data_IF_814592574030
#
_entry.id   IF_814592574030
#
_cell.length_a   1.000
_cell.length_b   1.000
_cell.length_c   1.000
_cell.angle_alpha   90.00
_cell.angle_beta   90.00
_cell.angle_gamma   90.00
#
_symmetry.space_group_name_H-M   'P 1'
#
loop_
_entity.id
_entity.type
_entity.pdbx_description
1 polymer ?
#
# COMPACT_ATOMS: atom_id res chain seq x y z
N UNK A 1 -43.71 -38.50 44.49
CA UNK A 1 -45.46 -39.06 44.15
C UNK A 1 -44.95 -39.09 42.36
N UNK A 2 -44.79 -39.99 41.94
CA UNK A 2 -46.38 -41.35 41.29
C UNK A 2 -47.00 -40.21 40.00
N UNK A 3 -47.09 -40.71 38.59
CA UNK A 3 -47.22 -41.94 38.12
C UNK A 3 -46.82 -41.78 36.72
N UNK A 4 -47.34 -43.04 35.67
CA UNK A 4 -47.96 -43.28 34.79
C UNK A 4 -48.25 -42.70 33.64
N UNK A 5 -48.42 -43.09 32.39
CA UNK A 5 -47.81 -44.46 31.35
C UNK A 5 -49.20 -43.82 30.69
N UNK A 6 -48.25 -43.76 29.02
CA UNK A 6 -48.82 -44.83 28.01
C UNK A 6 -50.30 -44.33 27.50
N UNK A 7 -51.23 -43.42 27.00
CA UNK A 7 -52.21 -43.89 25.64
C UNK A 7 -51.69 -43.75 24.28
N UNK A 8 -52.23 -44.60 23.76
CA UNK A 8 -51.67 -44.43 22.44
C UNK A 8 -53.01 -44.45 21.30
N UNK A 9 -53.07 -43.59 19.93
CA UNK A 9 -54.11 -44.36 19.14
C UNK A 9 -54.76 -43.24 18.20
N UNK A 10 -54.41 -43.24 17.09
CA UNK A 10 -55.13 -43.20 15.51
C UNK A 10 -56.27 -42.85 15.29
N UNK A 11 -56.02 -41.68 14.22
CA UNK A 11 -57.07 -41.36 13.39
C UNK A 11 -56.64 -40.96 12.29
N UNK A 12 -56.91 -41.10 11.07
CA UNK A 12 -55.95 -40.45 9.68
C UNK A 12 -57.34 -39.75 9.17
N UNK A 13 -56.82 -39.03 7.45
CA UNK A 13 -57.53 -38.86 6.81
C UNK A 13 -58.05 -37.28 6.64
N UNK A 14 -58.52 -36.38 6.08
CA UNK A 14 -57.68 -36.43 4.52
C UNK A 14 -58.24 -35.16 3.77
N UNK A 15 -57.03 -34.57 3.26
CA UNK A 15 -57.65 -33.29 2.26
C UNK A 15 -58.12 -31.91 2.63
N UNK A 16 -57.22 -30.96 2.66
CA UNK A 16 -57.78 -29.57 1.84
C UNK A 16 -56.62 -28.74 1.51
N UNK A 17 -56.54 -28.48 0.21
CA UNK A 17 -55.24 -27.76 -0.52
C UNK A 17 -56.45 -26.41 -0.15
N UNK A 18 -55.68 -25.39 0.19
CA UNK A 18 -55.63 -23.98 0.45
C UNK A 18 -54.09 -23.59 -0.26
N UNK A 19 -54.07 -23.39 -1.57
CA UNK A 19 -52.56 -22.12 -1.91
C UNK A 19 -53.14 -20.87 -1.36
N UNK A 20 -52.22 -20.92 -0.43
CA UNK A 20 -52.08 -19.23 -0.40
C UNK A 20 -51.12 -19.07 -1.55
N UNK A 21 -51.20 -17.51 -2.26
CA UNK A 21 -50.31 -17.03 -2.67
C UNK A 21 -49.16 -16.48 -2.14
N UNK A 22 -48.17 -17.32 -1.99
CA UNK A 22 -46.40 -17.01 -2.26
C UNK A 22 -45.98 -15.45 -1.84
N UNK A 23 -46.27 -14.59 -0.83
CA UNK A 23 -45.49 -13.97 -0.64
C UNK A 23 -43.64 -13.63 -1.41
N UNK A 24 -43.51 -13.21 -2.40
CA UNK A 24 -42.43 -13.18 -2.98
C UNK A 24 -41.50 -12.51 -2.36
N UNK A 25 -40.51 -12.48 -1.97
CA UNK A 25 -39.46 -11.68 -1.55
C UNK A 25 -39.15 -10.54 -2.46
N UNK A 26 -39.31 -9.31 -2.26
CA UNK A 26 -39.07 -8.16 -3.36
C UNK A 26 -37.32 -8.99 -3.69
N UNK A 27 -37.28 -9.11 -5.07
CA UNK A 27 -36.09 -9.13 -5.67
C UNK A 27 -35.15 -8.53 -5.76
N UNK A 28 -34.08 -8.93 -4.88
CA UNK A 28 -33.15 -7.90 -4.52
C UNK A 28 -32.33 -7.74 -6.19
N UNK A 29 -32.06 -6.60 -6.23
CA UNK A 29 -30.85 -5.55 -7.83
C UNK A 29 -30.31 -6.21 -7.33
N UNK A 30 -29.42 -6.72 -8.46
CA UNK A 30 -28.18 -7.21 -8.91
C UNK A 30 -27.50 -6.03 -8.13
N UNK A 31 -26.52 -6.65 -7.39
CA UNK A 31 -24.92 -5.88 -7.11
C UNK A 31 -24.53 -5.13 -8.29
N UNK A 32 -24.72 -3.90 -8.02
CA UNK A 32 -24.05 -3.14 -9.19
C UNK A 32 -22.73 -3.09 -9.25
N UNK A 33 -22.87 -3.56 -10.77
CA UNK A 33 -20.98 -4.24 -10.77
C UNK A 33 -20.32 -2.85 -10.66
N UNK A 34 -18.89 -3.74 -9.63
CA UNK A 34 -18.10 -2.57 -9.31
C UNK A 34 -17.23 -2.18 -10.24
N UNK A 35 -17.26 -1.46 -10.71
CA UNK A 35 -16.36 -0.49 -11.99
C UNK A 35 -14.78 -1.27 -11.66
N UNK A 36 -14.24 -1.79 -12.35
CA UNK A 36 -12.70 -1.91 -12.86
C UNK A 36 -12.32 -0.37 -11.83
N UNK A 37 -11.73 -0.80 -10.96
CA UNK A 37 -10.92 0.46 -10.40
C UNK A 37 -9.95 0.49 -11.54
N UNK A 38 -9.85 2.01 -12.29
CA UNK A 38 -8.90 2.31 -13.34
C UNK A 38 -7.74 1.73 -13.06
N UNK A 39 -7.28 1.37 -14.32
CA UNK A 39 -5.53 1.04 -13.85
C UNK A 39 -4.81 2.45 -14.22
N UNK A 40 -4.40 3.03 -12.80
CA UNK A 40 -4.04 4.62 -12.92
C UNK A 40 -2.68 4.53 -13.81
N UNK A 41 -2.84 4.86 -14.92
CA UNK A 41 -1.55 5.32 -15.82
C UNK A 41 -0.53 5.84 -14.86
N UNK A 42 0.57 5.02 -14.50
CA UNK A 42 2.06 5.80 -14.02
C UNK A 42 1.78 7.39 -14.64
N UNK A 43 2.39 8.07 -13.79
CA UNK A 43 2.68 9.63 -14.01
C UNK A 43 4.27 9.29 -14.41
N UNK A 44 3.97 10.14 -15.76
CA UNK A 44 5.68 10.19 -16.66
C UNK A 44 6.20 11.21 -16.72
N UNK A 45 7.11 11.62 -15.73
CA UNK A 45 7.37 12.77 -15.18
C UNK A 45 8.95 12.80 -15.81
N UNK A 46 9.32 12.25 -17.08
CA UNK A 46 10.49 11.56 -17.57
C UNK A 46 11.50 11.47 -16.73
N UNK A 47 11.73 11.58 -15.00
CA UNK A 47 12.23 11.28 -14.02
C UNK A 47 12.24 10.14 -13.44
N UNK A 48 12.69 8.62 -13.55
CA UNK A 48 12.77 7.13 -13.49
C UNK A 48 12.18 6.77 -11.90
N UNK A 49 13.31 8.01 -11.01
CA UNK A 49 12.90 7.76 -9.63
C UNK A 49 11.57 8.14 -9.47
N UNK A 50 11.20 9.50 -9.92
CA UNK A 50 9.81 10.37 -9.28
C UNK A 50 8.51 9.09 -9.80
N UNK A 51 8.83 8.47 -11.14
CA UNK A 51 7.32 7.78 -11.45
C UNK A 51 7.61 6.41 -10.67
N UNK A 52 8.14 5.86 -10.39
CA UNK A 52 8.70 4.81 -9.31
C UNK A 52 8.10 5.03 -7.65
N UNK A 53 8.40 6.55 -6.84
CA UNK A 53 7.85 6.70 -6.19
C UNK A 53 6.53 6.92 -6.20
N UNK A 54 6.07 7.07 -7.23
CA UNK A 54 4.50 7.52 -7.11
C UNK A 54 4.03 6.65 -7.45
N UNK A 55 4.25 5.69 -8.37
CA UNK A 55 3.50 4.24 -8.41
C UNK A 55 3.52 3.38 -7.07
N UNK A 56 4.57 4.06 -5.86
CA UNK A 56 4.33 3.02 -4.94
C UNK A 56 3.58 3.45 -3.30
N UNK A 57 3.88 4.81 -3.79
CA UNK A 57 3.03 5.75 -2.58
C UNK A 57 1.78 6.12 -2.92
N UNK A 58 1.03 6.05 -4.52
CA UNK A 58 -0.12 6.84 -4.85
C UNK A 58 -0.05 8.31 -5.09
N UNK A 59 -1.50 8.65 -5.73
CA UNK A 59 -1.19 9.88 -5.74
C UNK A 59 -2.00 10.80 -4.38
N UNK A 60 -1.78 10.06 -3.60
CA UNK A 60 -2.04 10.84 -2.24
C UNK A 60 -0.85 10.79 -1.05
N UNK A 61 0.19 10.91 -1.31
CA UNK A 61 1.12 10.75 -0.85
C UNK A 61 1.76 12.34 -0.54
N UNK A 62 2.42 12.24 0.71
CA UNK A 62 3.31 13.74 0.55
C UNK A 62 4.85 13.43 0.23
N UNK A 63 5.02 14.05 -0.35
CA UNK A 63 6.27 14.21 -1.23
C UNK A 63 6.69 15.02 -0.37
N UNK A 64 8.13 14.63 0.57
CA UNK A 64 8.59 15.28 1.44
C UNK A 64 9.91 16.04 1.09
N UNK A 65 10.10 15.71 -0.53
CA UNK A 65 11.04 16.18 -1.27
C UNK A 65 12.40 15.28 -1.83
N UNK A 66 13.48 16.39 -2.66
CA UNK A 66 14.39 15.25 -3.69
C UNK A 66 15.71 16.32 -2.58
N UNK A 67 16.73 15.75 -1.72
CA UNK A 67 17.42 16.56 -1.26
C UNK A 67 18.68 15.98 -1.96
N UNK A 68 18.91 17.25 -2.73
CA UNK A 68 20.72 17.08 -3.48
C UNK A 68 21.91 16.47 -3.02
N UNK A 69 23.06 16.11 -3.23
CA UNK A 69 24.27 15.69 -3.00
C UNK A 69 24.52 17.05 -1.70
N UNK A 70 25.04 16.77 -0.54
CA UNK A 70 25.56 17.27 0.60
C UNK A 70 24.76 18.61 1.00
N UNK A 71 23.14 18.95 0.95
CA UNK A 71 22.24 19.55 1.74
C UNK A 71 21.64 19.14 2.63
N UNK A 72 21.65 19.60 3.68
CA UNK A 72 20.71 19.05 4.81
C UNK A 72 19.44 17.98 4.16
N UNK A 73 19.10 16.89 4.78
CA UNK A 73 18.20 16.01 4.77
C UNK A 73 17.03 16.28 6.20
N UNK A 74 17.14 17.18 7.10
CA UNK A 74 16.80 16.88 8.20
C UNK A 74 15.20 17.53 8.12
N UNK A 75 15.12 18.50 7.11
CA UNK A 75 13.58 19.14 7.03
C UNK A 75 12.85 17.81 6.41
N UNK A 76 13.27 17.36 5.18
CA UNK A 76 12.52 16.36 4.34
C UNK A 76 12.60 14.92 5.20
N UNK A 77 13.29 14.90 6.26
CA UNK A 77 13.27 13.64 7.16
C UNK A 77 12.14 13.93 8.06
N UNK A 78 11.67 15.25 8.78
CA UNK A 78 10.96 15.59 9.72
C UNK A 78 9.65 15.67 9.25
N UNK A 79 9.82 15.93 7.35
CA UNK A 79 8.14 15.82 7.11
C UNK A 79 7.85 14.59 7.30
N UNK A 80 9.30 13.53 6.48
CA UNK A 80 8.37 12.14 6.21
C UNK A 80 7.72 11.21 7.78
N UNK A 81 8.47 11.96 9.20
CA UNK A 81 8.54 11.35 10.19
C UNK A 81 6.98 11.84 10.54
N UNK A 82 6.79 13.24 10.39
CA UNK A 82 5.50 13.83 10.64
C UNK A 82 4.00 12.81 9.74
N UNK A 83 4.57 12.06 8.67
CA UNK A 83 3.84 11.76 7.57
C UNK A 83 3.59 10.08 8.06
N UNK A 84 4.72 9.65 8.63
CA UNK A 84 4.53 8.39 8.89
C UNK A 84 3.80 8.18 9.95
N UNK A 85 3.74 9.16 10.96
CA UNK A 85 3.26 8.91 12.18
C UNK A 85 1.87 9.53 12.23
N UNK A 86 1.56 10.26 11.15
CA UNK A 86 -0.37 10.06 10.68
C UNK A 86 -0.55 8.73 9.83
N UNK A 87 0.21 7.49 9.85
CA UNK A 87 0.00 6.78 8.92
C UNK A 87 -0.13 6.90 6.92
N UNK A 88 0.01 8.48 6.65
CA UNK A 88 -0.11 8.80 5.45
C UNK A 88 1.34 7.84 4.74
N UNK A 89 0.93 7.25 3.33
CA UNK A 89 1.85 7.58 2.44
C UNK A 89 3.04 8.48 2.36
N UNK A 90 3.91 8.06 2.23
CA UNK A 90 5.08 9.42 1.83
C UNK A 90 6.24 9.16 0.78
N UNK A 91 6.97 9.69 0.65
CA UNK A 91 8.51 9.82 0.27
C UNK A 91 9.19 10.37 0.24
N UNK A 92 10.67 10.95 0.89
CA UNK A 92 11.64 11.39 0.71
C UNK A 92 12.77 10.85 -0.03
N UNK A 93 13.48 11.52 -0.77
CA UNK A 93 14.45 10.67 -1.26
C UNK A 93 16.15 11.73 -1.27
N UNK A 94 17.29 10.96 -0.90
CA UNK A 94 18.60 11.86 -0.64
C UNK A 94 19.26 11.16 -1.62
N UNK A 95 20.25 12.44 -2.60
CA UNK A 95 21.06 12.26 -3.63
C UNK A 95 22.45 11.97 -3.20
N UNK A 96 23.12 10.31 -3.63
CA UNK A 96 24.51 10.09 -3.58
C UNK A 96 25.52 10.38 -4.64
N UNK A 97 26.47 10.15 -4.56
CA UNK A 97 27.61 10.41 -5.38
C UNK A 97 27.44 8.85 -6.08
N UNK A 98 27.54 9.29 -7.47
CA UNK A 98 27.47 8.22 -8.36
C UNK A 98 29.14 8.57 -9.20
N UNK A 99 29.83 7.55 -10.21
CA UNK A 99 30.53 8.43 -10.91
C UNK A 99 29.94 8.88 -12.57
N UNK A 100 29.11 7.95 -13.19
CA UNK A 100 28.65 7.97 -13.76
C UNK A 100 26.90 7.97 -13.87
N UNK A 101 26.83 8.05 -12.77
CA UNK A 101 25.00 7.74 -12.57
C UNK A 101 24.74 8.84 -11.51
N UNK A 102 23.55 8.93 -11.40
CA UNK A 102 22.35 9.70 -10.67
C UNK A 102 22.02 8.56 -9.27
N UNK A 103 22.72 8.75 -8.25
CA UNK A 103 22.09 7.58 -7.34
C UNK A 103 21.56 8.45 -6.41
N UNK A 104 19.97 7.40 -5.98
CA UNK A 104 19.27 7.90 -4.43
C UNK A 104 19.05 7.31 -3.77
N UNK A 105 18.88 7.30 -2.70
CA UNK A 105 18.03 6.67 -1.84
C UNK A 105 16.91 6.83 -1.35
N UNK A 106 15.65 6.20 -1.44
CA UNK A 106 14.62 7.17 -0.67
C UNK A 106 13.63 6.54 0.46
N UNK A 107 13.63 6.97 1.43
CA UNK A 107 12.48 6.42 2.57
C UNK A 107 11.14 6.43 1.91
N UNK A 108 10.32 5.82 1.94
CA UNK A 108 8.63 5.91 1.54
C UNK A 108 8.12 4.76 2.81
N UNK A 109 6.75 5.24 2.41
CA UNK A 109 5.52 4.60 3.24
C UNK A 109 4.62 4.51 2.01
N UNK A 110 4.55 3.04 1.43
CA UNK A 110 3.36 2.78 0.40
C UNK A 110 1.82 2.64 0.92
N UNK A 111 1.36 3.21 -0.52
CA UNK A 111 -0.01 3.49 -0.40
C UNK A 111 -0.67 2.14 0.56
N UNK A 112 -0.13 0.77 1.02
CA UNK A 112 -0.07 -0.25 1.24
C UNK A 112 0.30 -0.38 2.94
N UNK A 113 0.55 0.60 2.70
CA UNK A 113 1.27 0.90 4.36
C UNK A 113 2.88 0.37 4.90
N UNK A 114 2.84 -0.62 3.94
CA UNK A 114 4.43 -0.71 3.79
C UNK A 114 5.41 0.25 3.50
N UNK A 115 7.17 -0.51 4.43
CA UNK A 115 7.62 0.89 4.48
C UNK A 115 8.75 0.05 3.94
N UNK A 116 10.00 1.07 3.00
CA UNK A 116 10.75 0.69 1.96
C UNK A 116 12.23 1.61 2.27
N UNK A 117 12.78 0.99 1.85
CA UNK A 117 14.27 1.91 1.55
C UNK A 117 14.42 1.27 0.01
N UNK A 118 14.45 2.08 -1.19
CA UNK A 118 14.51 2.46 -2.03
C UNK A 118 16.15 2.79 -2.45
N UNK A 119 16.60 1.95 -3.34
CA UNK A 119 17.86 2.17 -3.94
C UNK A 119 17.84 2.49 -5.22
N UNK A 120 18.06 3.33 -6.17
CA UNK A 120 17.86 3.95 -7.04
C UNK A 120 19.46 4.34 -7.77
N UNK A 121 19.63 3.82 -8.87
CA UNK A 121 20.70 3.96 -9.80
C UNK A 121 20.55 4.52 -11.05
N UNK A 122 20.43 5.58 -12.17
CA UNK A 122 20.22 5.46 -13.15
C UNK A 122 21.00 4.69 -14.41
N UNK A 123 22.80 4.08 -14.11
CA UNK A 123 23.11 3.78 -15.17
C UNK A 123 24.09 2.39 -14.27
N UNK A 124 23.56 1.69 -13.60
CA UNK A 124 24.27 0.54 -12.72
C UNK A 124 25.43 0.17 -13.33
N UNK A 125 25.35 -0.47 -14.35
CA UNK A 125 26.58 -1.27 -15.65
C UNK A 125 27.36 -0.50 -15.82
N UNK A 126 27.02 1.43 -16.13
CA UNK A 126 28.28 2.01 -16.57
C UNK A 126 27.77 2.04 -18.43
N UNK A 127 26.97 1.94 -18.75
CA UNK A 127 26.77 1.67 -20.40
C UNK A 127 25.78 2.37 -20.79
N UNK A 128 25.74 2.79 -22.35
CA UNK A 128 24.80 3.39 -23.06
C UNK A 128 23.57 2.67 -23.08
N UNK A 129 22.44 3.42 -23.32
CA UNK A 129 21.17 2.93 -23.24
C UNK A 129 20.47 2.30 -21.75
N UNK A 130 21.39 1.56 -20.93
CA UNK A 130 21.23 0.98 -19.95
C UNK A 130 19.31 1.35 -19.08
N UNK A 131 18.89 0.73 -18.53
CA UNK A 131 17.73 1.01 -17.89
C UNK A 131 18.20 1.36 -16.49
N UNK A 132 17.46 2.18 -15.55
CA UNK A 132 17.70 2.32 -14.58
C UNK A 132 17.34 1.35 -13.17
N UNK A 133 18.35 0.77 -11.97
CA UNK A 133 18.00 -0.33 -11.39
C UNK A 133 17.93 0.43 -10.01
N UNK A 134 16.43 -0.33 -10.05
CA UNK A 134 15.80 -0.12 -8.65
C UNK A 134 16.20 -1.70 -7.90
N UNK A 135 16.41 -1.24 -5.98
CA UNK A 135 16.36 -1.90 -5.28
C UNK A 135 15.40 -1.45 -4.21
N UNK A 136 14.41 -2.44 -3.89
CA UNK A 136 13.87 -2.18 -2.40
C UNK A 136 13.69 -3.03 -1.44
N UNK A 137 14.07 -2.33 0.02
CA UNK A 137 14.79 -3.43 1.32
C UNK A 137 13.22 -2.82 2.11
N UNK A 138 12.33 -3.95 2.27
CA UNK A 138 11.36 -3.87 3.00
C UNK A 138 12.03 -3.48 4.57
N UNK A 139 11.02 -2.14 5.45
CA UNK A 139 11.50 -1.94 6.75
C UNK A 139 10.60 -2.41 7.65
N UNK A 140 10.77 -2.74 8.48
CA UNK A 140 9.87 -2.68 9.28
C UNK A 140 9.42 -1.45 10.19
N UNK A 141 10.21 -0.86 10.85
CA UNK A 141 10.45 0.78 11.30
C UNK A 141 10.39 1.79 10.84
N UNK A 142 10.46 2.97 10.95
CA UNK A 142 10.71 4.21 10.57
C UNK A 142 12.00 4.23 9.85
N UNK A 143 12.44 4.58 8.67
CA UNK A 143 13.71 4.75 8.40
C UNK A 143 14.66 6.06 9.42
N UNK A 144 15.59 5.42 9.76
CA UNK A 144 16.40 7.16 10.43
C UNK A 144 17.34 7.45 9.71
N UNK A 145 18.11 8.97 9.61
CA UNK A 145 19.13 8.95 9.27
C UNK A 145 20.20 8.54 10.27
N UNK A 146 21.44 8.37 10.01
CA UNK A 146 22.99 8.09 10.81
C UNK A 146 23.35 9.18 10.91
N UNK A 147 23.49 9.20 12.50
CA UNK A 147 24.06 10.79 13.43
C UNK A 147 25.17 11.23 12.95
N UNK A 148 26.22 9.99 11.82
CA UNK A 148 27.66 11.14 11.96
C UNK A 148 27.26 10.63 10.20
N UNK A 149 26.30 10.72 9.12
CA UNK A 149 26.42 10.78 7.90
C UNK A 149 25.11 11.30 7.60
N UNK A 150 24.27 11.72 8.04
CA UNK A 150 22.91 12.73 7.49
C UNK A 150 21.99 12.32 6.20
N UNK A 151 23.47 12.09 5.34
CA UNK A 151 22.90 11.61 3.83
C UNK A 151 22.68 9.99 4.01
N UNK A 152 22.65 9.69 4.88
CA UNK A 152 22.62 8.24 4.67
C UNK A 152 21.50 7.82 5.68
N UNK A 153 21.03 6.78 5.01
CA UNK A 153 19.33 6.32 5.83
C UNK A 153 19.63 5.14 6.16
N UNK A 154 18.98 4.65 7.30
CA UNK A 154 18.77 3.00 7.33
C UNK A 154 17.47 2.50 7.98
N UNK A 155 17.08 1.24 7.39
CA UNK A 155 16.04 0.39 7.88
C UNK A 155 15.78 0.57 9.27
N UNK A 156 15.17 1.08 10.05
CA UNK A 156 15.04 0.26 11.21
C UNK A 156 14.54 -0.79 11.18
N UNK A 157 14.67 -2.04 12.44
CA UNK A 157 14.22 -3.21 12.52
C UNK A 157 14.07 -3.04 14.04
N UNK A 158 12.84 -3.11 14.45
CA UNK A 158 12.60 -3.80 15.58
C UNK A 158 12.15 -4.86 15.88
#
# INVERSE_FOLDING_TARGET
MQRCSRITLLIAAALAAACSPADRPPTANPPAAVKPSAVVKPPTTGNPLRDELAMLTGPNARECGLVALGQDATAAWQCAKAADSQRIAYWFAIEHRGIDSDVWTAALRAANGQRYLLHYDSNYMGGTGLLPRFTRNACTGFTTMIPDSPESLECSYQ
#
